data_IF_536685568145
#
_entry.id   IF_536685568145
#
_cell.length_a   1.000
_cell.length_b   1.000
_cell.length_c   1.000
_cell.angle_alpha   90.00
_cell.angle_beta   90.00
_cell.angle_gamma   90.00
#
_symmetry.space_group_name_H-M   'P 1'
#
loop_
_entity.id
_entity.type
_entity.pdbx_description
1 polymer ?
#
# COMPACT_ATOMS: atom_id res chain seq x y z
N UNK A 1 -0.59 1.79 -0.16
CA UNK A 1 -1.20 1.23 -1.34
C UNK A 1 -1.06 0.00 -1.26
N UNK A 2 0.31 -0.72 -1.32
CA UNK A 2 0.44 -2.16 -1.90
C UNK A 2 -0.03 -3.23 -0.69
N UNK A 3 -0.60 -3.14 0.28
CA UNK A 3 -1.38 -3.81 1.17
C UNK A 3 -3.02 -3.80 1.18
N UNK A 4 -3.00 -3.05 0.28
CA UNK A 4 -5.01 -2.44 0.02
C UNK A 4 -5.07 -2.99 -1.28
N UNK A 5 -4.22 -2.65 -2.51
CA UNK A 5 -4.07 -3.28 -4.07
C UNK A 5 -2.84 -3.32 -4.37
N UNK A 6 -2.83 -4.71 -5.39
CA UNK A 6 -1.49 -4.56 -5.67
C UNK A 6 -0.89 -3.60 -6.90
N UNK A 7 0.67 -3.11 -6.65
CA UNK A 7 1.19 -2.26 -7.30
C UNK A 7 1.85 -2.63 -7.99
N UNK A 8 1.86 -2.40 -10.01
CA UNK A 8 2.65 -3.23 -10.31
C UNK A 8 4.27 -2.86 -10.61
N UNK A 9 4.70 -3.91 -10.30
CA UNK A 9 6.70 -3.52 -9.97
C UNK A 9 7.26 -4.31 -8.28
N UNK A 10 5.87 -4.12 -7.86
CA UNK A 10 6.00 -4.28 -6.30
C UNK A 10 5.43 -5.58 -6.00
N UNK A 11 5.47 -6.51 -6.73
CA UNK A 11 5.14 -7.95 -6.99
C UNK A 11 5.12 -8.64 -5.47
N UNK A 12 6.24 -8.57 -4.65
CA UNK A 12 6.63 -9.18 -3.63
C UNK A 12 6.30 -8.69 -2.43
N UNK A 13 6.72 -6.99 -2.53
CA UNK A 13 6.55 -6.30 -1.75
C UNK A 13 4.91 -5.83 -1.15
N UNK A 14 4.26 -6.30 -1.93
CA UNK A 14 2.29 -6.08 -2.06
C UNK A 14 1.82 -6.88 -1.39
N UNK A 15 2.70 -8.52 -1.81
CA UNK A 15 2.35 -9.82 -1.49
C UNK A 15 2.65 -10.26 0.18
N UNK A 16 3.65 -9.45 0.64
CA UNK A 16 3.76 -9.14 2.04
C UNK A 16 3.02 -8.06 2.55
N UNK A 17 2.45 -7.32 2.27
CA UNK A 17 1.48 -6.02 2.85
C UNK A 17 0.57 -6.57 3.33
N UNK A 18 -0.21 -7.52 1.50
CA UNK A 18 -1.29 -7.93 2.12
C UNK A 18 -1.30 -9.28 2.89
N UNK A 19 -0.44 -9.70 3.60
CA UNK A 19 -0.58 -11.11 4.14
C UNK A 19 -0.43 -10.33 6.30
N UNK A 20 0.11 -9.13 6.16
CA UNK A 20 -0.22 -8.52 7.22
C UNK A 20 -1.27 -8.02 7.71
N UNK A 21 -2.01 -8.02 6.40
CA UNK A 21 -3.70 -8.11 7.00
C UNK A 21 -4.41 -9.19 7.67
N UNK A 22 -4.49 -10.10 6.60
CA UNK A 22 -4.78 -11.51 7.43
C UNK A 22 -3.87 -11.87 8.64
N UNK A 23 -2.74 -11.59 9.04
CA UNK A 23 -2.07 -12.19 9.80
C UNK A 23 -2.60 -11.23 11.16
N UNK A 24 -2.71 -9.64 10.64
CA UNK A 24 -3.60 -8.69 12.15
C UNK A 24 -4.70 -8.79 12.27
N UNK A 25 -5.70 -9.50 11.28
CA UNK A 25 -6.99 -9.48 11.57
C UNK A 25 -7.24 -11.07 12.17
N UNK A 26 -6.43 -11.94 11.93
CA UNK A 26 -6.22 -13.24 13.01
C UNK A 26 -6.05 -13.25 13.99
N UNK A 27 -4.82 -12.48 14.32
CA UNK A 27 -4.72 -12.01 15.85
C UNK A 27 -5.62 -11.04 16.79
N UNK A 28 -6.04 -10.76 15.86
CA UNK A 28 -7.14 -9.35 16.24
C UNK A 28 -8.71 -10.44 16.83
N UNK A 29 -9.03 -11.47 16.55
CA UNK A 29 -9.66 -12.76 16.61
C UNK A 29 -9.26 -13.47 17.63
N UNK A 30 -8.40 -14.01 17.91
CA UNK A 30 -7.89 -14.40 18.96
C UNK A 30 -7.58 -14.08 20.15
N UNK A 31 -7.46 -12.67 20.45
CA UNK A 31 -7.37 -11.91 21.54
C UNK A 31 -8.52 -11.85 21.98
N UNK A 32 -9.22 -13.10 22.48
CA UNK A 32 -10.87 -13.06 23.07
C UNK A 32 -10.74 -11.73 24.77
N UNK A 33 -11.71 -11.63 24.86
CA UNK A 33 -11.84 -10.52 25.88
C UNK A 33 -12.17 -11.37 27.04
N UNK A 34 -11.23 -10.20 28.11
CA UNK A 34 -11.17 -9.05 28.12
C UNK A 34 -9.45 -9.15 28.07
N UNK A 35 -9.24 -9.18 26.95
CA UNK A 35 -7.66 -9.26 26.89
C UNK A 35 -7.13 -7.28 26.71
N UNK A 36 -7.55 -6.46 26.77
CA UNK A 36 -7.19 -4.77 26.99
C UNK A 36 -6.21 -4.71 25.45
N UNK A 37 -5.85 -5.73 24.95
CA UNK A 37 -5.10 -5.04 23.74
C UNK A 37 -5.73 -5.22 22.09
N UNK A 38 -5.51 -4.08 21.12
CA UNK A 38 -5.97 -3.78 20.25
C UNK A 38 -5.07 -3.50 19.24
N UNK A 39 -5.28 -4.42 18.09
CA UNK A 39 -4.58 -4.49 16.63
C UNK A 39 -5.23 -3.12 15.71
N UNK A 40 -4.16 -2.60 14.77
CA UNK A 40 -4.57 -1.25 14.35
C UNK A 40 -3.97 -1.54 13.23
N UNK A 41 -4.37 -2.05 12.09
CA UNK A 41 -3.30 -1.57 10.73
C UNK A 41 -3.64 -0.60 9.73
N UNK A 42 -2.65 -0.05 9.35
CA UNK A 42 -2.17 1.02 8.88
C UNK A 42 -2.15 0.96 7.13
N UNK A 43 -3.10 1.38 6.38
CA UNK A 43 -2.92 1.06 5.25
C UNK A 43 -2.48 3.01 4.36
N UNK A 44 -1.38 2.82 4.39
CA UNK A 44 -0.79 4.76 4.11
C UNK A 44 -0.99 4.29 2.35
N UNK A 45 -1.02 5.72 2.16
CA UNK A 45 -0.44 5.83 0.67
C UNK A 45 0.82 6.36 0.20
N UNK A 46 0.96 6.96 -0.82
CA UNK A 46 2.59 7.17 -0.93
C UNK A 46 2.67 8.20 0.01
N UNK A 47 3.79 8.35 0.84
CA UNK A 47 4.05 9.10 1.38
C UNK A 47 5.43 9.77 1.11
N UNK A 48 6.22 11.04 1.18
CA UNK A 48 7.39 12.06 1.35
C UNK A 48 8.19 11.33 1.76
N UNK A 49 8.99 10.19 1.99
CA UNK A 49 9.91 10.05 2.77
C UNK A 49 11.36 9.61 1.54
N UNK A 50 12.67 9.86 1.60
CA UNK A 50 13.61 9.45 1.42
C UNK A 50 13.96 7.85 0.72
N UNK A 51 13.27 7.20 1.32
CA UNK A 51 12.90 5.95 1.39
C UNK A 51 13.28 5.23 -0.49
N UNK A 52 12.53 5.74 -1.23
CA UNK A 52 12.47 5.86 -2.78
C UNK A 52 14.06 6.46 -3.39
N UNK A 53 14.53 7.53 -3.05
CA UNK A 53 16.05 8.02 -3.21
C UNK A 53 16.71 7.15 -3.19
N UNK A 54 16.78 6.32 -1.75
CA UNK A 54 18.47 5.38 -1.42
C UNK A 54 17.66 4.23 -1.17
N UNK A 55 16.44 3.73 -2.58
CA UNK A 55 16.08 2.33 -3.16
C UNK A 55 17.36 1.81 -3.66
N UNK A 56 17.56 0.59 -3.35
CA UNK A 56 18.31 -0.21 -4.52
C UNK A 56 17.42 -0.92 -5.83
N UNK A 57 17.38 -1.19 -7.03
CA UNK A 57 17.37 -1.61 -8.25
C UNK A 57 17.89 -2.93 -7.78
N UNK A 58 17.23 -3.99 -9.25
CA UNK A 58 17.85 -5.17 -9.39
C UNK A 58 18.89 -5.75 -9.36
N UNK A 59 19.98 -4.51 -9.85
CA UNK A 59 21.68 -4.69 -10.34
C UNK A 59 22.20 -4.45 -8.56
N UNK A 60 20.86 -3.97 -7.85
CA UNK A 60 22.06 -3.55 -6.74
C UNK A 60 22.10 -1.98 -6.24
N UNK A 61 22.18 -1.26 -7.76
CA UNK A 61 22.51 -0.13 -7.65
C UNK A 61 21.14 1.00 -7.19
N UNK A 62 21.50 1.96 -6.80
CA UNK A 62 20.69 3.06 -6.11
C UNK A 62 19.77 3.35 -7.37
N UNK A 63 18.37 3.41 -6.99
CA UNK A 63 17.51 3.74 -7.61
C UNK A 63 17.25 4.94 -8.38
N UNK A 64 17.63 5.91 -7.42
CA UNK A 64 17.80 7.48 -7.88
C UNK A 64 16.66 8.44 -7.98
N UNK A 65 15.30 6.96 -8.85
CA UNK A 65 14.12 8.22 -8.69
C UNK A 65 13.49 6.97 -8.56
N UNK A 66 11.61 7.25 -8.13
CA UNK A 66 10.54 6.41 -7.90
C UNK A 66 9.57 6.00 -9.81
N UNK A 67 9.94 4.83 -9.62
CA UNK A 67 8.52 4.55 -10.69
C UNK A 67 7.27 4.87 -10.51
N UNK A 68 6.81 5.10 -8.97
CA UNK A 68 5.40 5.67 -8.76
C UNK A 68 5.67 7.19 -8.90
N UNK A 69 4.21 7.49 -9.57
CA UNK A 69 4.43 9.06 -9.67
C UNK A 69 3.86 9.40 -7.92
N UNK A 70 4.51 10.83 -7.96
CA UNK A 70 5.20 11.49 -6.92
C UNK A 70 4.07 12.97 -6.36
N UNK A 71 3.65 13.45 -7.42
CA UNK A 71 2.59 14.27 -7.69
C UNK A 71 1.80 14.63 -6.48
N UNK A 72 0.84 13.22 -6.17
CA UNK A 72 0.44 13.88 -4.78
C UNK A 72 0.43 12.79 -3.43
N UNK A 73 2.06 12.89 -3.10
CA UNK A 73 2.67 12.47 -1.95
C UNK A 73 1.86 13.27 -0.60
N UNK A 74 1.32 12.40 0.32
CA UNK A 74 1.21 12.53 1.53
C UNK A 74 2.65 13.15 2.26
N UNK A 75 2.90 14.42 3.04
CA UNK A 75 3.43 14.81 3.94
C UNK A 75 4.35 13.68 5.15
N UNK A 76 4.77 13.57 5.79
CA UNK A 76 5.71 12.75 7.02
C UNK A 76 4.73 12.81 7.93
N UNK A 77 4.53 14.15 8.15
CA UNK A 77 4.13 14.63 9.96
C UNK A 77 2.08 14.07 9.51
N UNK A 78 1.50 14.26 8.25
CA UNK A 78 0.28 14.31 8.37
C UNK A 78 0.26 12.56 8.37
N UNK A 79 1.14 11.67 7.57
CA UNK A 79 1.02 10.36 7.98
C UNK A 79 0.83 10.16 9.54
N UNK A 80 2.03 10.18 9.87
CA UNK A 80 1.95 10.16 11.35
C UNK A 80 1.17 10.32 12.04
N UNK A 81 0.72 11.57 11.71
CA UNK A 81 -0.77 12.26 12.85
C UNK A 81 -2.03 11.40 12.75
N UNK A 82 -2.03 10.75 11.21
CA UNK A 82 -3.15 10.16 11.01
C UNK A 82 -2.97 8.57 11.96
N UNK A 83 -1.43 8.07 11.88
CA UNK A 83 -1.24 7.20 12.55
C UNK A 83 -1.39 6.99 13.92
N UNK A 84 -1.24 8.13 14.47
CA UNK A 84 -1.23 7.91 16.04
C UNK A 84 -2.70 8.21 16.50
N UNK A 85 -3.69 9.26 15.93
CA UNK A 85 -4.71 9.20 15.87
C UNK A 85 -5.76 8.10 15.71
N UNK A 86 -5.13 7.12 15.06
CA UNK A 86 -5.91 5.91 14.45
C UNK A 86 -5.95 5.16 16.10
N UNK A 87 -4.21 4.87 16.13
CA UNK A 87 -3.66 4.13 17.41
C UNK A 87 -4.58 4.17 18.50
N UNK A 88 -4.25 5.59 18.99
CA UNK A 88 -5.13 5.92 20.00
C UNK A 88 -6.62 5.57 20.51
N UNK A 89 -6.89 5.70 19.06
CA UNK A 89 -8.91 5.76 19.15
C UNK A 89 -8.66 3.88 18.80
N UNK A 90 -7.93 3.16 19.06
CA UNK A 90 -7.72 1.81 19.43
C UNK A 90 -8.89 1.38 17.44
N UNK A 91 -8.57 2.33 16.39
CA UNK A 91 -9.29 1.98 15.44
C UNK A 91 -8.58 0.37 14.79
N UNK A 92 -9.30 -0.48 13.95
CA UNK A 92 -9.20 -2.02 13.38
C UNK A 92 -7.97 -1.37 12.34
N UNK A 93 -8.78 -0.10 11.93
CA UNK A 93 -7.97 0.28 10.22
C UNK A 93 -7.75 1.92 10.67
N UNK A 94 -6.53 2.31 9.33
CA UNK A 94 -6.58 3.46 9.27
C UNK A 94 -6.40 3.70 7.84
N UNK A 95 -7.38 4.01 6.94
CA UNK A 95 -7.17 4.45 5.28
C UNK A 95 -6.39 5.94 5.45
N UNK A 96 -5.46 6.07 4.81
CA UNK A 96 -4.62 7.61 4.76
C UNK A 96 -5.31 8.18 3.32
N UNK A 97 -5.92 7.43 2.19
CA UNK A 97 -5.97 8.14 1.06
C UNK A 97 -7.85 8.00 1.20
N UNK A 98 -8.06 9.17 0.38
CA UNK A 98 -9.34 9.80 -0.12
C UNK A 98 -9.98 8.40 -0.84
N UNK A 99 -9.20 7.87 -1.75
CA UNK A 99 -9.37 6.96 -2.57
C UNK A 99 -9.70 5.34 -2.28
N UNK A 100 -9.21 5.20 -0.84
CA UNK A 100 -9.49 4.03 0.22
C UNK A 100 -10.47 3.89 0.73
N UNK A 101 -11.12 5.48 1.21
CA UNK A 101 -12.05 5.76 2.26
C UNK A 101 -13.15 5.57 1.16
N UNK A 102 -13.50 6.22 -0.04
CA UNK A 102 -14.47 6.48 -0.61
C UNK A 102 -14.66 5.09 -1.46
N UNK A 103 -14.78 4.05 -0.85
CA UNK A 103 -15.05 3.20 -1.60
C UNK A 103 -13.93 2.20 -1.94
N UNK A 104 -13.00 2.10 -1.95
CA UNK A 104 -11.69 1.44 -2.93
C UNK A 104 -11.74 0.01 -2.60
N UNK A 105 -12.72 -0.39 -1.53
CA UNK A 105 -12.88 -1.87 -1.18
C UNK A 105 -14.26 -2.40 -2.28
N UNK A 106 -14.68 -1.85 -2.43
CA UNK A 106 -16.29 -1.99 -2.96
C UNK A 106 -16.01 -1.65 -4.55
N UNK A 107 -15.39 -0.34 -4.75
CA UNK A 107 -14.50 -1.23 -6.23
C UNK A 107 -13.94 -1.89 -6.57
N UNK A 108 -13.15 -2.44 -5.77
CA UNK A 108 -12.55 -4.15 -6.17
C UNK A 108 -13.41 -5.03 -6.61
N UNK A 109 -14.51 -5.30 -5.20
CA UNK A 109 -15.05 -6.29 -5.66
C UNK A 109 -16.11 -6.08 -6.51
N UNK A 110 -16.48 -4.86 -7.07
CA UNK A 110 -17.73 -4.56 -8.40
C UNK A 110 -16.69 -4.67 -9.57
N UNK A 111 -15.90 -4.03 -10.07
CA UNK A 111 -14.79 -3.93 -10.68
C UNK A 111 -13.28 -3.41 -10.55
N UNK A 112 -12.43 -4.95 -10.74
CA UNK A 112 -10.97 -5.38 -10.25
C UNK A 112 -10.18 -4.88 -11.68
N UNK A 113 -11.03 -4.86 -12.89
CA UNK A 113 -10.07 -4.57 -13.64
C UNK A 113 -9.79 -2.89 -14.28
N UNK A 114 -10.77 -2.16 -13.81
CA UNK A 114 -10.78 -1.02 -13.63
C UNK A 114 -9.70 -0.79 -12.05
N UNK A 115 -9.44 -1.20 -11.28
CA UNK A 115 -8.52 -0.74 -10.88
C UNK A 115 -7.45 -0.90 -10.48
N UNK A 116 -7.28 -2.80 -11.82
CA UNK A 116 -6.08 -2.68 -12.40
C UNK A 116 -5.38 -1.94 -13.14
N UNK A 117 -6.54 -1.07 -13.79
CA UNK A 117 -6.11 -0.03 -14.94
C UNK A 117 -5.67 1.42 -14.31
N UNK A 118 -6.63 1.25 -13.40
CA UNK A 118 -5.93 2.39 -12.20
C UNK A 118 -4.41 2.40 -11.83
N UNK A 119 -4.26 0.97 -11.32
CA UNK A 119 -2.80 0.80 -10.42
C UNK A 119 -1.99 1.11 -11.50
N UNK A 120 -2.43 0.16 -12.81
CA UNK A 120 -0.65 0.71 -13.86
C UNK A 120 -0.87 2.22 -14.54
N UNK A 121 -1.61 2.77 -14.59
CA UNK A 121 -1.79 4.74 -14.42
C UNK A 121 -0.96 5.43 -13.58
N UNK A 122 -1.13 4.81 -12.46
CA UNK A 122 -0.08 5.43 -11.11
C UNK A 122 1.39 5.06 -11.53
N UNK A 123 1.74 4.12 -12.31
CA UNK A 123 2.94 3.94 -12.25
C UNK A 123 3.79 4.85 -13.95
N UNK A 124 4.66 5.14 -13.64
CA UNK A 124 5.55 6.15 -14.45
C UNK A 124 5.15 5.31 -15.70
N UNK A 125 5.40 5.77 -17.13
CA UNK A 125 5.61 4.92 -18.31
C UNK A 125 6.67 3.66 -18.66
N UNK A 126 7.74 4.73 -18.35
CA UNK A 126 8.97 4.13 -18.33
C UNK A 126 9.00 2.72 -17.49
N UNK A 127 8.82 2.49 -16.41
CA UNK A 127 8.98 1.94 -15.35
C UNK A 127 7.04 0.57 -15.33
N UNK A 128 6.84 1.06 -16.40
CA UNK A 128 5.67 0.12 -16.53
C UNK A 128 6.22 -1.27 -17.34
N UNK A 129 5.57 -2.68 -16.44
CA UNK A 129 5.77 -3.99 -17.04
C UNK A 129 6.02 -4.09 -18.76
N UNK A 130 7.10 -4.35 -19.56
CA UNK A 130 6.99 -4.58 -20.81
C UNK A 130 6.14 -6.01 -21.10
N UNK A 131 5.18 -5.92 -21.98
CA UNK A 131 4.99 -7.50 -22.85
C UNK A 131 5.95 -8.26 -22.99
N UNK A 132 5.57 -9.56 -21.77
CA UNK A 132 6.77 -10.73 -22.06
C UNK A 132 6.43 -11.22 -23.64
N UNK A 133 7.56 -10.74 -24.37
CA UNK A 133 7.45 -11.73 -25.96
C UNK A 133 7.96 -12.76 -25.58
N UNK A 134 6.43 -14.07 -25.80
CA UNK A 134 7.33 -15.48 -26.14
C UNK A 134 8.28 -15.92 -26.39
N UNK A 135 9.41 -16.25 -25.94
CA UNK A 135 10.78 -16.99 -27.14
C UNK A 135 10.18 -17.99 -27.98
N UNK A 136 10.73 -17.38 -29.20
CA UNK A 136 10.53 -18.34 -30.56
C UNK A 136 10.73 -19.79 -30.21
#
# INVERSE_FOLDING_TARGET
MAGFIGVPGRTAYSGTKFALSGFCEALRAELTPPSGISVTIVYPGVVKTDIRKVGYGASGAALGTSGVREDDMMPVEEAVRLMLAGVQARKREVLMTRQMRLGGRWLKLIAPALVDRMALKAIKPEFRPKPITPAK
#
